data_IF_564387546137
#
_entry.id   IF_564387546137
#
_cell.length_a   1.000
_cell.length_b   1.000
_cell.length_c   1.000
_cell.angle_alpha   90.00
_cell.angle_beta   90.00
_cell.angle_gamma   90.00
#
_symmetry.space_group_name_H-M   'P 1'
#
loop_
_entity.id
_entity.type
_entity.pdbx_description
1 polymer ?
#
# COMPACT_ATOMS: atom_id res chain seq x y z
N UNK A 1 11.24 -9.87 15.74
CA UNK A 1 11.07 -8.42 16.16
C UNK A 1 11.22 -7.66 14.80
N UNK A 2 9.91 -7.13 14.63
CA UNK A 2 10.18 -5.84 13.72
C UNK A 2 9.69 -4.21 14.19
N UNK A 3 10.65 -3.56 13.04
CA UNK A 3 10.83 -2.11 13.74
C UNK A 3 10.34 -1.34 12.26
N UNK A 4 9.76 -0.42 12.60
CA UNK A 4 9.00 0.64 12.15
C UNK A 4 9.68 2.26 12.23
N UNK A 5 10.31 3.03 11.32
CA UNK A 5 11.07 4.11 11.82
C UNK A 5 10.77 5.27 10.26
N UNK A 6 10.75 6.23 11.24
CA UNK A 6 10.52 7.56 10.55
C UNK A 6 10.39 8.86 11.08
N UNK A 7 10.15 9.86 10.46
CA UNK A 7 10.15 11.29 10.80
C UNK A 7 8.69 11.37 11.17
N UNK A 8 8.47 11.83 12.62
CA UNK A 8 6.76 12.14 12.37
C UNK A 8 7.37 13.64 13.51
N UNK A 9 6.40 15.17 12.69
CA UNK A 9 6.94 16.54 12.96
C UNK A 9 8.51 16.80 12.56
N UNK A 10 9.78 16.41 12.29
CA UNK A 10 10.69 16.48 11.96
C UNK A 10 11.18 15.82 12.88
N UNK A 11 10.80 15.19 14.14
CA UNK A 11 11.45 14.03 15.05
C UNK A 11 11.84 12.44 14.95
N UNK A 12 12.26 12.05 15.10
CA UNK A 12 12.58 10.71 14.81
C UNK A 12 11.63 10.02 15.57
N UNK A 13 10.58 8.79 15.32
CA UNK A 13 9.61 8.33 15.80
C UNK A 13 10.10 6.50 15.45
N UNK A 14 10.07 5.95 15.97
CA UNK A 14 9.57 4.40 15.90
C UNK A 14 9.33 3.40 16.61
N UNK A 15 8.54 2.62 16.23
CA UNK A 15 7.48 1.63 16.61
C UNK A 15 8.44 0.61 16.62
N UNK A 16 8.63 -0.43 17.53
CA UNK A 16 8.84 -1.77 17.83
C UNK A 16 8.01 -2.86 18.59
N UNK A 17 7.54 -3.91 17.38
CA UNK A 17 7.41 -5.10 17.94
C UNK A 17 7.94 -6.23 17.65
N UNK A 18 7.78 -6.69 19.16
CA UNK A 18 8.37 -7.80 19.38
C UNK A 18 7.37 -8.98 18.80
N UNK A 19 8.04 -10.13 18.65
CA UNK A 19 7.22 -11.60 18.90
C UNK A 19 6.16 -12.18 19.42
N UNK A 20 6.24 -11.27 20.49
CA UNK A 20 4.48 -11.85 21.22
C UNK A 20 3.64 -10.52 20.93
N UNK A 21 4.13 -9.69 20.27
CA UNK A 21 2.85 -8.72 19.84
C UNK A 21 2.82 -7.90 20.64
N UNK A 22 3.94 -7.36 21.22
CA UNK A 22 3.97 -6.39 22.51
C UNK A 22 4.47 -5.03 21.71
N UNK A 23 3.79 -3.70 21.62
CA UNK A 23 4.65 -2.64 20.81
C UNK A 23 4.99 -1.65 21.69
N UNK A 24 6.30 -0.95 21.95
CA UNK A 24 7.09 0.35 21.89
C UNK A 24 7.14 1.48 21.34
N UNK A 25 6.60 2.47 21.33
CA UNK A 25 6.71 3.68 20.57
C UNK A 25 7.98 4.49 21.60
N UNK A 26 8.43 4.96 20.65
CA UNK A 26 9.87 5.79 20.72
C UNK A 26 9.29 7.40 20.20
N UNK A 27 9.36 8.70 20.33
CA UNK A 27 9.37 9.46 19.56
C UNK A 27 10.14 10.33 20.34
N UNK A 28 11.46 11.28 19.55
CA UNK A 28 12.40 11.50 19.81
C UNK A 28 13.07 11.25 21.38
N UNK A 29 12.97 11.56 22.31
CA UNK A 29 13.93 11.00 23.68
C UNK A 29 12.44 10.21 24.25
N UNK A 30 11.67 10.59 24.27
CA UNK A 30 10.32 10.02 24.68
C UNK A 30 9.92 8.64 24.27
N UNK A 31 9.88 7.85 25.47
CA UNK A 31 8.98 5.95 25.42
C UNK A 31 7.90 5.96 25.62
N UNK A 32 7.22 5.28 25.26
CA UNK A 32 5.74 5.22 25.39
C UNK A 32 5.41 3.16 25.16
N UNK A 33 4.41 2.80 26.10
CA UNK A 33 4.66 1.54 26.50
C UNK A 33 5.33 0.67 27.42
N UNK A 34 4.96 -0.10 27.59
CA UNK A 34 4.49 -1.61 26.69
C UNK A 34 3.68 -1.40 25.93
N UNK A 35 2.95 -1.49 25.33
CA UNK A 35 1.43 -1.77 25.01
C UNK A 35 1.40 -3.18 24.22
N UNK A 36 -0.25 -3.84 25.20
CA UNK A 36 0.12 -5.67 24.98
C UNK A 36 -1.50 -5.31 24.22
N UNK A 37 -1.99 -6.33 23.70
CA UNK A 37 -3.05 -6.71 22.95
C UNK A 37 -3.70 -8.17 24.26
N UNK A 38 -5.01 -8.16 24.67
CA UNK A 38 -5.21 -9.76 24.90
C UNK A 38 -7.07 -9.73 24.34
N UNK A 39 -6.83 -11.05 23.94
CA UNK A 39 -8.78 -11.26 23.61
C UNK A 39 -9.21 -11.38 24.38
N UNK A 40 -10.74 -10.79 24.73
CA UNK A 40 -11.89 -10.65 25.76
C UNK A 40 -12.99 -10.69 24.91
N UNK A 41 -13.97 -11.70 24.41
CA UNK A 41 -14.90 -12.04 24.43
C UNK A 41 -16.09 -10.85 24.64
N UNK A 42 -16.09 -10.60 25.80
CA UNK A 42 -16.73 -10.32 26.81
C UNK A 42 -16.86 -8.34 26.83
N UNK A 43 -15.66 -8.07 25.83
CA UNK A 43 -15.80 -6.57 25.30
C UNK A 43 -16.57 -6.35 24.40
N UNK A 44 -17.21 -7.51 23.36
CA UNK A 44 -17.92 -7.22 22.52
C UNK A 44 -19.32 -6.29 22.80
N UNK A 45 -19.50 -5.23 22.30
CA UNK A 45 -21.26 -4.64 22.72
C UNK A 45 -21.83 -5.52 21.94
N UNK A 46 -22.75 -5.34 23.49
CA UNK A 46 -24.55 -6.41 22.93
C UNK A 46 -25.48 -5.66 22.41
N UNK A 47 -26.29 -6.52 21.56
CA UNK A 47 -27.33 -5.58 20.60
C UNK A 47 -27.00 -5.01 19.18
N UNK A 48 -25.07 -4.88 18.84
CA UNK A 48 -24.78 -4.68 17.57
C UNK A 48 -24.94 -5.64 16.73
N UNK A 49 -25.21 -5.06 15.38
CA UNK A 49 -25.95 -5.68 14.01
C UNK A 49 -24.58 -6.26 13.80
N UNK A 50 -23.21 -5.99 13.80
CA UNK A 50 -21.65 -6.42 13.56
C UNK A 50 -21.10 -7.29 14.49
N UNK A 51 -22.16 -7.24 15.81
CA UNK A 51 -21.46 -8.58 16.89
C UNK A 51 -20.67 -9.46 16.47
N UNK A 52 -21.60 -10.53 15.48
CA UNK A 52 -21.00 -11.42 15.15
C UNK A 52 -19.72 -11.56 13.84
N UNK A 53 -19.41 -10.54 13.91
CA UNK A 53 -17.83 -9.89 12.80
C UNK A 53 -16.84 -9.49 13.79
N UNK A 54 -17.65 -9.02 15.03
CA UNK A 54 -16.40 -8.50 16.35
C UNK A 54 -15.09 -9.53 16.66
N UNK A 55 -14.18 -8.82 16.91
CA UNK A 55 -13.11 -9.48 18.10
C UNK A 55 -13.23 -8.37 19.07
N UNK A 56 -13.29 -9.39 20.14
CA UNK A 56 -13.65 -8.75 21.75
C UNK A 56 -11.95 -8.07 22.07
N UNK A 57 -11.40 -7.06 22.60
CA UNK A 57 -10.12 -7.00 22.73
C UNK A 57 -9.83 -6.20 23.42
N UNK A 58 -9.00 -6.65 24.59
CA UNK A 58 -8.14 -5.34 25.51
C UNK A 58 -6.87 -5.00 25.36
N UNK A 59 -6.92 -3.30 25.20
CA UNK A 59 -5.60 -2.78 24.65
C UNK A 59 -4.87 -2.19 25.82
N UNK A 60 -3.93 -2.66 26.38
CA UNK A 60 -3.21 -1.66 27.80
C UNK A 60 -1.41 -1.24 27.05
N UNK A 61 -1.69 -0.05 27.63
CA UNK A 61 -0.03 0.50 27.92
C UNK A 61 0.25 0.48 29.44
N UNK A 62 0.52 -0.75 30.19
CA UNK A 62 1.33 -1.37 31.04
C UNK A 62 0.04 -2.05 31.38
N UNK A 63 -0.32 -1.39 33.00
CA UNK A 63 -1.78 -1.78 33.57
C UNK A 63 -2.99 -0.94 33.21
N UNK A 64 -2.42 0.25 32.37
CA UNK A 64 -3.51 1.03 31.81
C UNK A 64 -4.42 0.55 31.16
N UNK A 65 -5.77 0.54 30.78
CA UNK A 65 -6.80 0.01 29.45
C UNK A 65 -6.39 1.25 28.88
N UNK A 66 -6.34 0.99 27.82
CA UNK A 66 -6.32 2.06 26.71
C UNK A 66 -7.63 2.09 25.83
N UNK A 67 -8.10 1.01 25.31
CA UNK A 67 -9.17 0.24 24.71
C UNK A 67 -9.45 -0.72 25.33
N UNK A 68 -10.80 -1.29 25.23
CA UNK A 68 -11.89 -2.12 25.74
C UNK A 68 -13.25 -2.11 24.83
N UNK A 69 -12.91 -3.39 24.03
CA UNK A 69 -14.23 -3.05 23.27
C UNK A 69 -14.09 -3.92 21.85
N UNK A 70 -15.12 -4.11 20.72
CA UNK A 70 -15.45 -5.25 19.71
C UNK A 70 -14.67 -4.17 18.59
N UNK A 71 -13.61 -4.82 17.89
CA UNK A 71 -12.86 -4.89 16.18
C UNK A 71 -13.46 -5.55 15.31
N UNK A 72 -14.10 -4.50 14.51
CA UNK A 72 -14.05 -4.88 13.24
C UNK A 72 -13.21 -4.64 12.12
N UNK A 73 -12.53 -5.43 11.31
CA UNK A 73 -11.43 -5.61 10.28
C UNK A 73 -12.40 -5.82 8.78
N UNK A 74 -11.82 -4.16 8.09
CA UNK A 74 -12.57 -3.94 6.98
C UNK A 74 -11.48 -3.39 6.11
N UNK A 75 -11.03 -4.30 4.90
CA UNK A 75 -10.27 -3.69 3.56
C UNK A 75 -8.81 -3.45 4.30
N UNK A 76 -8.56 -3.95 5.64
CA UNK A 76 -6.59 -3.90 6.25
C UNK A 76 -7.29 -2.24 7.16
N UNK A 77 -8.31 -1.76 7.36
CA UNK A 77 -8.09 -1.08 8.55
C UNK A 77 -9.21 -1.71 9.74
N UNK A 78 -9.04 -1.30 10.97
CA UNK A 78 -9.57 -1.75 11.97
C UNK A 78 -10.40 -0.70 12.42
N UNK A 79 -11.99 -0.52 12.71
CA UNK A 79 -13.16 -0.24 13.27
C UNK A 79 -13.51 -0.53 14.59
N UNK A 80 -13.43 0.31 15.49
CA UNK A 80 -13.22 0.39 16.99
C UNK A 80 -14.58 0.40 17.35
N UNK A 81 -15.15 -0.41 18.43
CA UNK A 81 -16.76 -0.42 19.22
C UNK A 81 -16.24 -0.03 20.48
N UNK A 82 -16.55 0.69 21.58
CA UNK A 82 -16.90 0.61 23.05
C UNK A 82 -17.50 0.04 23.46
N UNK A 83 -17.52 -0.64 24.60
CA UNK A 83 -18.21 -1.80 25.05
C UNK A 83 -20.05 -1.12 25.05
N UNK A 84 -20.31 0.17 24.91
CA UNK A 84 -21.26 0.79 24.91
C UNK A 84 -21.88 0.84 22.92
N UNK A 85 -21.04 -0.16 22.30
CA UNK A 85 -21.63 0.27 20.87
C UNK A 85 -20.93 1.64 19.85
N UNK A 86 -21.21 2.62 21.02
CA UNK A 86 -20.46 3.93 19.95
C UNK A 86 -19.21 3.20 19.96
N UNK A 87 -18.87 4.25 18.18
CA UNK A 87 -17.42 3.58 17.25
C UNK A 87 -15.79 4.65 18.84
N UNK A 88 -15.45 3.96 18.39
CA UNK A 88 -13.76 4.65 19.07
C UNK A 88 -13.70 5.75 18.26
N UNK A 89 -13.44 7.40 18.96
CA UNK A 89 -13.43 8.30 18.62
C UNK A 89 -11.98 8.30 18.60
N UNK A 90 -11.90 8.10 17.25
CA UNK A 90 -10.37 8.61 16.32
C UNK A 90 -10.25 9.67 16.64
N UNK A 91 -9.55 10.83 17.61
CA UNK A 91 -9.75 12.23 17.98
C UNK A 91 -8.97 12.56 17.14
N UNK A 92 -9.95 13.54 15.79
CA UNK A 92 -9.42 14.56 14.91
C UNK A 92 -9.01 15.40 15.27
N UNK A 93 -7.75 15.44 15.20
CA UNK A 93 -6.64 16.35 15.96
C UNK A 93 -6.49 17.22 14.65
N UNK A 94 -6.89 18.78 14.39
CA UNK A 94 -6.87 19.54 13.92
C UNK A 94 -5.52 20.54 14.15
N UNK A 95 -5.11 20.41 13.48
CA UNK A 95 -3.80 20.92 13.08
C UNK A 95 -3.49 22.60 12.75
N UNK A 96 -2.85 23.80 13.63
CA UNK A 96 -2.97 24.80 12.92
C UNK A 96 -1.68 25.40 12.83
N UNK A 97 -1.67 26.46 11.86
CA UNK A 97 -0.08 26.86 10.75
C UNK A 97 0.75 26.40 12.05
N UNK A 98 1.07 26.65 13.24
CA UNK A 98 2.25 26.84 14.24
C UNK A 98 2.24 24.88 14.90
N UNK A 99 1.85 24.37 14.18
CA UNK A 99 1.97 22.68 14.30
C UNK A 99 1.35 22.52 15.79
N UNK A 100 0.51 22.94 16.31
CA UNK A 100 -0.31 22.76 17.40
C UNK A 100 -1.20 21.93 17.14
N UNK A 101 -1.39 20.51 17.49
CA UNK A 101 -2.80 19.94 17.73
C UNK A 101 -3.61 20.14 18.68
N UNK A 102 -4.86 20.09 17.96
CA UNK A 102 -5.80 20.90 18.85
C UNK A 102 -6.82 19.53 19.01
N UNK A 103 -7.70 19.26 20.41
CA UNK A 103 -8.77 18.42 20.28
C UNK A 103 -10.08 18.56 19.63
N UNK A 104 -10.87 18.44 19.28
CA UNK A 104 -12.31 18.73 19.05
C UNK A 104 -13.42 19.49 20.04
N UNK A 105 -12.16 20.12 21.13
CA UNK A 105 -13.06 20.80 22.29
C UNK A 105 -11.80 21.89 22.23
N UNK A 106 -11.04 22.00 21.14
CA UNK A 106 -10.07 23.09 21.04
C UNK A 106 -8.87 23.43 22.13
N UNK A 107 -8.97 21.75 23.12
CA UNK A 107 -7.50 21.56 23.77
C UNK A 107 -6.63 21.35 23.38
N UNK A 108 -4.95 22.04 23.52
CA UNK A 108 -3.59 21.81 22.66
C UNK A 108 -3.41 20.32 22.92
N UNK A 109 -3.45 19.06 22.04
CA UNK A 109 -3.02 18.23 22.15
C UNK A 109 -1.22 17.99 22.04
N UNK A 110 -0.62 17.92 23.39
CA UNK A 110 0.67 18.22 23.12
C UNK A 110 1.56 17.16 23.10
N UNK A 111 1.02 16.01 23.58
CA UNK A 111 1.29 14.10 23.21
C UNK A 111 1.14 13.59 21.81
N UNK A 112 1.76 13.40 21.50
CA UNK A 112 1.86 12.40 20.27
C UNK A 112 1.76 10.64 20.99
N UNK A 113 0.75 10.39 21.10
CA UNK A 113 0.69 8.95 21.52
C UNK A 113 -0.12 8.14 20.45
N UNK A 114 0.34 7.10 19.72
CA UNK A 114 -0.83 6.44 18.69
C UNK A 114 -1.79 5.81 19.22
N UNK A 115 -2.88 6.44 18.29
CA UNK A 115 -4.12 5.36 18.38
C UNK A 115 -4.12 3.97 18.30
N UNK A 116 -5.03 3.24 19.56
CA UNK A 116 -5.36 2.34 19.65
C UNK A 116 -5.43 1.59 17.74
N UNK A 117 -6.45 1.71 17.07
CA UNK A 117 -5.50 1.38 15.30
C UNK A 117 -5.04 0.96 15.15
N UNK A 118 -4.24 2.51 15.19
CA UNK A 118 -2.68 2.08 14.46
C UNK A 118 -1.90 0.94 15.54
N UNK A 119 -2.34 0.86 16.73
CA UNK A 119 -1.61 -0.21 17.48
C UNK A 119 -1.56 -1.68 17.29
N UNK A 120 -3.19 -1.92 17.35
CA UNK A 120 -3.72 -3.18 16.65
C UNK A 120 -2.79 -3.35 15.09
N UNK A 121 -3.22 -2.94 14.16
CA UNK A 121 -2.52 -2.64 13.06
C UNK A 121 -1.01 -2.95 12.91
N UNK A 122 0.04 -2.88 14.14
CA UNK A 122 1.15 -2.89 13.85
C UNK A 122 1.51 -3.98 14.79
N UNK A 123 0.31 -4.33 16.04
CA UNK A 123 0.60 -5.68 16.62
C UNK A 123 -0.04 -7.31 15.74
N UNK A 124 -0.55 -7.11 14.25
CA UNK A 124 -0.71 -7.72 13.06
C UNK A 124 0.51 -8.47 12.61
N UNK A 125 1.28 -7.55 12.13
CA UNK A 125 2.11 -7.01 11.59
C UNK A 125 2.36 -6.64 10.22
N UNK A 126 3.33 -6.64 9.42
CA UNK A 126 3.41 -5.44 7.90
C UNK A 126 2.18 -6.48 7.12
N UNK A 127 1.62 -5.57 6.52
CA UNK A 127 1.10 -6.31 5.35
C UNK A 127 2.48 -5.84 4.63
N UNK A 128 2.71 -6.72 3.69
CA UNK A 128 3.28 -6.99 2.93
C UNK A 128 2.50 -6.66 1.26
N UNK A 129 2.61 -5.69 0.97
CA UNK A 129 2.01 -5.20 -0.06
C UNK A 129 2.91 -5.56 -1.42
N UNK A 130 2.91 -6.39 -1.98
CA UNK A 130 3.40 -6.62 -3.42
C UNK A 130 3.39 -5.36 -4.38
N UNK A 131 4.83 -4.67 -4.41
CA UNK A 131 4.98 -3.60 -5.01
C UNK A 131 4.74 -3.86 -6.84
N UNK A 132 3.76 -3.46 -7.39
CA UNK A 132 3.94 -3.97 -8.97
C UNK A 132 3.07 -4.98 -8.99
N UNK A 133 2.36 -4.98 -10.38
CA UNK A 133 1.09 -5.89 -10.85
C UNK A 133 2.14 -6.63 -11.94
N UNK A 134 2.18 -7.93 -11.36
CA UNK A 134 2.62 -9.50 -12.22
C UNK A 134 2.45 -9.36 -14.04
N UNK A 135 0.94 -8.47 -14.03
CA UNK A 135 0.60 -8.42 -15.78
C UNK A 135 1.37 -7.20 -15.95
N UNK A 136 1.49 -5.92 -15.73
CA UNK A 136 2.12 -4.83 -15.88
C UNK A 136 3.59 -5.66 -16.45
N UNK A 137 4.53 -6.55 -15.67
CA UNK A 137 5.43 -6.63 -15.91
C UNK A 137 5.66 -7.64 -17.31
N UNK A 138 4.73 -8.64 -17.13
CA UNK A 138 4.15 -9.26 -18.14
C UNK A 138 4.33 -8.60 -19.59
N UNK A 139 3.71 -7.61 -19.25
CA UNK A 139 3.24 -6.84 -20.61
C UNK A 139 4.53 -6.16 -20.94
N UNK A 140 5.30 -5.74 -19.69
CA UNK A 140 6.76 -5.44 -21.10
C UNK A 140 7.69 -5.85 -21.25
N UNK A 141 7.64 -6.95 -20.91
CA UNK A 141 8.25 -8.20 -21.67
C UNK A 141 7.78 -8.23 -22.80
N UNK A 142 6.70 -8.75 -23.12
CA UNK A 142 6.31 -9.23 -24.24
C UNK A 142 6.31 -7.92 -25.22
N UNK A 143 6.02 -6.50 -24.79
CA UNK A 143 6.91 -5.38 -25.80
C UNK A 143 8.13 -5.39 -26.30
N UNK A 144 9.14 -5.83 -25.28
CA UNK A 144 10.06 -5.82 -25.90
C UNK A 144 10.21 -6.65 -26.03
N UNK A 145 9.93 -8.35 -26.17
CA UNK A 145 9.93 -9.26 -27.17
C UNK A 145 9.66 -9.40 -28.46
N UNK A 146 8.75 -8.82 -28.65
CA UNK A 146 7.98 -7.99 -29.68
C UNK A 146 9.19 -7.28 -30.69
N UNK A 147 9.31 -6.30 -29.71
CA UNK A 147 10.31 -5.57 -30.73
C UNK A 147 11.66 -6.53 -30.68
N UNK A 148 12.01 -7.11 -30.15
CA UNK A 148 13.47 -8.16 -30.36
C UNK A 148 13.06 -8.90 -31.35
N UNK A 149 12.06 -9.22 -32.03
CA UNK A 149 12.08 -9.95 -33.08
C UNK A 149 11.58 -9.24 -34.36
N UNK A 150 10.84 -8.19 -34.31
CA UNK A 150 10.50 -7.01 -35.07
C UNK A 150 11.94 -6.38 -35.96
N UNK A 151 12.93 -6.29 -35.01
CA UNK A 151 14.46 -5.44 -35.58
C UNK A 151 15.07 -6.69 -36.36
N UNK A 152 15.16 -8.24 -35.94
CA UNK A 152 16.12 -8.59 -37.08
C UNK A 152 15.51 -9.45 -38.38
N UNK A 153 14.16 -9.42 -38.01
CA UNK A 153 12.96 -10.42 -39.07
C UNK A 153 12.44 -9.09 -39.67
N UNK A 154 12.59 -7.66 -40.11
CA UNK A 154 12.04 -6.38 -40.71
C UNK A 154 11.23 -6.95 -42.23
N UNK A 155 12.33 -7.30 -42.62
CA UNK A 155 12.32 -7.64 -44.25
C UNK A 155 11.35 -8.79 -44.62
N UNK A 156 11.82 -9.66 -43.36
CA UNK A 156 10.41 -11.39 -43.36
C UNK A 156 9.83 -11.03 -43.22
N UNK A 157 8.92 -10.02 -42.44
CA UNK A 157 7.76 -9.84 -41.59
C UNK A 157 6.74 -9.11 -43.02
N UNK A 158 7.76 -8.55 -43.71
CA UNK A 158 7.38 -7.52 -44.74
C UNK A 158 6.96 -7.91 -46.08
N UNK A 159 7.68 -8.94 -46.44
CA UNK A 159 7.62 -9.92 -47.31
C UNK A 159 6.55 -10.77 -46.70
N UNK A 160 6.42 -11.12 -45.53
CA UNK A 160 5.40 -12.18 -45.32
C UNK A 160 3.43 -11.37 -45.40
N UNK A 161 3.73 -9.98 -45.11
CA UNK A 161 2.79 -9.23 -45.14
C UNK A 161 2.37 -9.10 -46.61
N UNK A 162 3.19 -8.87 -47.36
CA UNK A 162 3.17 -8.72 -49.14
C UNK A 162 2.80 -9.96 -49.47
N UNK A 163 2.90 -10.88 -49.51
CA UNK A 163 2.67 -12.08 -49.71
C UNK A 163 0.76 -12.14 -49.87
N UNK A 164 -0.17 -11.55 -48.81
CA UNK A 164 -1.11 -11.84 -48.95
C UNK A 164 -1.74 -11.14 -49.37
N UNK A 165 -1.33 -10.44 -50.36
CA UNK A 165 -1.44 -8.69 -51.19
C UNK A 165 -1.26 -8.61 -52.56
N UNK A 166 0.36 -9.22 -53.07
CA UNK A 166 0.40 -9.35 -53.96
C UNK A 166 1.24 -11.01 -54.43
N UNK A 167 1.27 -11.28 -55.52
CA UNK A 167 2.04 -12.61 -56.00
C UNK A 167 3.26 -12.81 -55.94
N UNK A 168 3.96 -11.17 -56.24
CA UNK A 168 5.20 -11.32 -56.42
C UNK A 168 6.46 -10.81 -55.00
N UNK A 169 5.70 -11.09 -53.77
CA UNK A 169 6.43 -10.29 -52.32
C UNK A 169 7.90 -10.70 -52.31
N UNK A 170 8.02 -11.76 -52.33
CA UNK A 170 10.07 -12.03 -52.31
C UNK A 170 10.63 -11.16 -53.16
N UNK A 171 10.36 -10.39 -54.48
CA UNK A 171 10.87 -8.71 -55.09
C UNK A 171 10.71 -7.70 -54.58
N UNK A 172 10.08 -7.54 -54.10
CA UNK A 172 9.50 -6.51 -53.19
C UNK A 172 10.83 -5.45 -52.42
N UNK A 173 10.74 -4.42 -52.61
CA UNK A 173 11.83 -3.89 -51.58
C UNK A 173 11.20 -2.55 -51.02
N UNK A 174 10.98 -2.71 -49.74
CA UNK A 174 10.60 -1.56 -48.71
C UNK A 174 10.80 0.40 -48.81
N UNK A 175 9.34 0.54 -49.24
CA UNK A 175 9.93 2.09 -49.34
C UNK A 175 10.25 2.74 -48.39
N UNK A 176 10.71 4.07 -48.79
CA UNK A 176 10.99 5.06 -47.75
C UNK A 176 9.89 5.35 -46.38
N UNK A 177 8.55 5.02 -46.75
CA UNK A 177 7.69 5.23 -45.69
C UNK A 177 7.86 3.95 -44.71
N UNK A 178 7.43 2.87 -45.42
CA UNK A 178 7.88 1.45 -44.29
C UNK A 178 9.05 2.00 -43.55
N UNK A 179 10.56 2.07 -44.24
CA UNK A 179 11.56 2.23 -43.47
C UNK A 179 11.32 3.21 -42.31
N UNK A 180 10.65 4.52 -42.64
CA UNK A 180 10.35 5.14 -41.19
C UNK A 180 9.93 4.52 -40.59
N UNK A 181 8.19 4.21 -40.84
CA UNK A 181 7.23 3.25 -40.06
C UNK A 181 8.15 2.15 -39.37
N UNK A 182 9.05 1.76 -39.67
CA UNK A 182 10.10 0.93 -39.26
C UNK A 182 11.12 1.24 -37.48
N UNK A 183 11.74 2.43 -37.97
CA UNK A 183 12.22 3.55 -36.82
C UNK A 183 11.19 3.89 -36.05
N UNK A 184 10.19 4.65 -36.44
CA UNK A 184 9.66 4.77 -35.57
C UNK A 184 8.97 3.59 -34.72
N UNK A 185 8.23 2.96 -35.24
CA UNK A 185 8.02 1.67 -34.05
C UNK A 185 8.81 0.80 -33.43
N UNK A 186 10.18 0.95 -33.41
CA UNK A 186 11.64 0.35 -32.93
C UNK A 186 12.06 1.29 -31.77
N UNK A 187 11.65 2.24 -32.02
CA UNK A 187 11.63 3.68 -31.05
C UNK A 187 10.21 3.89 -29.78
N UNK A 188 9.15 3.71 -30.40
CA UNK A 188 8.01 3.86 -29.45
C UNK A 188 7.76 2.60 -28.96
N UNK A 189 8.03 1.13 -29.50
CA UNK A 189 7.81 0.08 -28.15
C UNK A 189 8.70 -0.34 -27.67
N UNK A 190 9.83 0.28 -27.29
CA UNK A 190 10.47 0.45 -26.23
C UNK A 190 10.26 1.28 -24.98
N UNK A 191 9.78 2.25 -25.70
CA UNK A 191 8.72 3.53 -24.25
C UNK A 191 8.08 3.31 -24.54
N UNK A 192 7.02 2.62 -24.87
CA UNK A 192 5.62 1.89 -24.12
C UNK A 192 6.18 0.89 -23.32
N UNK A 193 6.73 -0.07 -23.57
CA UNK A 193 7.77 -0.52 -22.35
C UNK A 193 8.04 -0.17 -21.32
N UNK A 194 8.86 0.70 -21.48
CA UNK A 194 9.49 1.41 -20.12
C UNK A 194 8.67 1.98 -19.82
N UNK A 195 6.82 2.84 -20.26
CA UNK A 195 6.00 3.37 -19.17
C UNK A 195 5.40 2.20 -18.72
N UNK A 196 4.87 0.83 -19.05
CA UNK A 196 4.01 -0.15 -18.47
C UNK A 196 5.18 -0.69 -17.38
N UNK A 197 6.64 -0.62 -17.44
CA UNK A 197 7.05 -1.08 -16.19
C UNK A 197 6.82 0.06 -15.64
N UNK A 198 6.89 1.09 -15.72
CA UNK A 198 7.20 2.02 -14.38
C UNK A 198 5.35 2.49 -14.02
N UNK A 199 4.72 2.33 -14.52
CA UNK A 199 3.04 1.89 -13.85
C UNK A 199 3.06 0.53 -13.16
N UNK A 200 3.39 -0.35 -13.98
CA UNK A 200 3.36 -1.70 -13.17
C UNK A 200 4.22 -1.36 -11.56
N UNK A 201 5.45 -0.37 -11.43
CA UNK A 201 5.54 -0.20 -9.99
C UNK A 201 4.95 0.39 -9.02
N UNK A 202 3.45 0.60 -9.28
CA UNK A 202 3.00 1.72 -8.39
C UNK A 202 1.87 1.16 -7.83
#
# INVERSE_FOLDING_TARGET
>A
KTVYSGKLRGEPARFTVSEDKTVVFQYGSRTNGPYTVKEDPSAIPQGEEMADRMTGVELREGDTILFRGGVVETGGDFWLFNEDGTLENTEIVYWNGSGTGMDQNGKAVSTVKPSAAVLLKLMRGPQLTHKGTGLAWFGGVFLCGVNAVMIPFADELFRWNLAFRIRNAEDAEPSELELAGRYITWTVLPLAALAVFVIGLR
#
